data_IF_410076416493
#
_entry.id   IF_410076416493
#
_cell.length_a   1.000
_cell.length_b   1.000
_cell.length_c   1.000
_cell.angle_alpha   90.00
_cell.angle_beta   90.00
_cell.angle_gamma   90.00
#
_symmetry.space_group_name_H-M   'P 1'
#
loop_
_entity.id
_entity.type
_entity.pdbx_description
1 polymer ?
#
# COMPACT_ATOMS: atom_id res chain seq x y z
N UNK A 1 57.20 52.73 30.33
CA UNK A 1 55.92 53.26 30.03
C UNK A 1 55.01 51.93 29.82
N UNK A 2 54.40 51.35 31.07
CA UNK A 2 53.65 50.06 30.90
C UNK A 2 52.16 50.39 30.69
N UNK A 3 51.75 49.84 29.69
CA UNK A 3 50.15 49.54 29.26
C UNK A 3 49.44 48.53 30.01
N UNK A 4 48.31 48.69 31.08
CA UNK A 4 47.99 48.37 31.69
C UNK A 4 46.50 47.49 31.03
N UNK A 5 46.02 46.59 30.36
CA UNK A 5 44.62 46.57 29.67
C UNK A 5 43.90 46.03 31.18
N UNK A 6 42.94 46.64 31.37
CA UNK A 6 41.98 46.20 31.65
C UNK A 6 40.91 45.59 30.86
N UNK A 7 40.35 44.10 31.38
CA UNK A 7 39.73 42.83 30.79
C UNK A 7 38.63 43.07 31.81
N UNK A 8 37.41 43.65 30.97
CA UNK A 8 36.03 43.45 31.54
C UNK A 8 35.50 42.37 31.64
N UNK A 9 35.26 41.97 32.93
CA UNK A 9 34.64 40.59 32.99
C UNK A 9 33.22 40.79 33.42
N UNK A 10 32.62 40.05 32.18
CA UNK A 10 31.02 39.91 31.83
C UNK A 10 30.87 39.00 33.55
N UNK A 11 29.86 39.32 33.64
CA UNK A 11 28.97 38.62 34.68
C UNK A 11 27.88 38.01 34.05
N UNK A 12 28.39 36.81 34.20
CA UNK A 12 27.57 35.71 33.25
C UNK A 12 25.96 36.37 34.29
N UNK A 13 24.95 36.37 34.05
CA UNK A 13 23.93 35.80 35.16
C UNK A 13 23.08 34.93 34.78
N UNK A 14 23.42 33.96 36.11
CA UNK A 14 22.96 32.71 36.24
C UNK A 14 21.54 32.68 36.43
N UNK A 15 20.52 32.02 35.62
CA UNK A 15 19.37 32.11 36.19
C UNK A 15 19.31 31.03 37.37
N UNK A 16 17.87 31.63 38.22
CA UNK A 16 18.12 31.03 39.47
C UNK A 16 17.55 29.63 38.89
N UNK A 17 17.72 28.85 39.79
CA UNK A 17 17.14 27.06 40.07
C UNK A 17 15.64 26.81 39.74
N UNK A 18 14.95 27.80 40.30
CA UNK A 18 13.21 27.98 39.86
C UNK A 18 13.19 28.22 38.43
N UNK A 19 14.23 29.28 38.08
CA UNK A 19 13.72 29.40 36.50
C UNK A 19 13.79 28.68 35.80
N UNK A 20 14.81 27.89 35.46
CA UNK A 20 15.87 26.68 35.36
C UNK A 20 14.64 25.33 35.23
N UNK A 21 14.31 25.24 36.26
CA UNK A 21 13.15 24.05 36.41
C UNK A 21 12.09 24.42 35.75
N UNK A 22 11.62 25.55 35.45
CA UNK A 22 10.26 25.95 34.63
C UNK A 22 10.81 26.42 33.43
N UNK A 23 11.71 26.03 32.80
CA UNK A 23 12.05 26.64 31.26
C UNK A 23 12.24 24.39 30.94
N UNK A 24 12.68 23.84 31.96
CA UNK A 24 12.71 22.41 31.50
C UNK A 24 11.26 21.63 31.48
N UNK A 25 10.40 22.81 31.90
CA UNK A 25 9.32 21.90 32.27
C UNK A 25 8.50 22.23 31.03
N UNK A 26 8.56 23.40 30.45
CA UNK A 26 8.29 24.45 29.01
C UNK A 26 8.52 23.00 28.08
N UNK A 27 9.62 23.13 28.43
CA UNK A 27 10.74 22.27 27.19
C UNK A 27 9.81 21.34 27.25
N UNK A 28 9.76 20.14 28.06
CA UNK A 28 9.01 18.70 28.37
C UNK A 28 8.10 18.36 27.64
N UNK A 29 7.16 19.52 28.03
CA UNK A 29 5.38 20.28 27.77
C UNK A 29 5.31 20.14 25.87
N UNK A 30 6.20 21.31 25.66
CA UNK A 30 6.51 21.47 24.05
C UNK A 30 7.01 20.57 23.16
N UNK A 31 8.07 19.17 24.06
CA UNK A 31 8.41 17.92 23.05
C UNK A 31 7.27 17.08 23.52
N UNK A 32 6.09 17.14 24.15
CA UNK A 32 5.12 15.61 24.72
C UNK A 32 3.90 16.70 23.49
N UNK A 33 3.66 17.59 23.29
CA UNK A 33 2.47 18.58 22.47
C UNK A 33 2.91 18.39 21.09
N UNK A 34 4.74 18.90 20.63
CA UNK A 34 4.87 18.44 19.73
C UNK A 34 5.04 16.99 18.82
N UNK A 35 5.29 15.79 19.86
CA UNK A 35 5.03 14.66 19.64
C UNK A 35 4.19 13.82 19.47
N UNK A 36 2.61 14.64 19.95
CA UNK A 36 1.69 14.03 19.82
C UNK A 36 0.70 14.61 18.42
N UNK A 37 1.37 16.20 18.03
CA UNK A 37 0.90 16.27 17.09
C UNK A 37 1.40 15.19 15.61
N UNK A 38 2.88 15.21 16.08
CA UNK A 38 3.64 14.20 14.78
C UNK A 38 2.96 12.90 15.06
N UNK A 39 2.57 12.63 15.67
CA UNK A 39 1.82 10.86 15.78
C UNK A 39 0.51 11.31 15.16
N UNK A 40 -0.12 12.05 15.43
CA UNK A 40 -1.23 11.83 14.68
C UNK A 40 -1.14 12.58 13.14
N UNK A 41 -0.46 13.55 12.47
CA UNK A 41 -0.25 13.82 11.63
C UNK A 41 0.69 12.50 10.83
N UNK A 42 1.36 12.13 11.02
CA UNK A 42 1.82 9.66 10.61
C UNK A 42 0.07 9.18 10.42
N UNK A 43 -0.47 9.25 11.77
CA UNK A 43 -1.44 8.33 11.33
C UNK A 43 -2.53 8.57 10.52
N UNK A 44 -2.62 9.79 10.23
CA UNK A 44 -3.73 10.33 9.50
C UNK A 44 -3.03 9.95 8.24
N UNK A 45 -1.63 10.08 7.79
CA UNK A 45 -0.74 10.31 6.35
C UNK A 45 -1.11 8.82 6.09
N UNK A 46 -0.87 7.58 7.25
CA UNK A 46 -1.29 6.38 7.18
C UNK A 46 -2.23 5.83 6.72
N UNK A 47 -3.47 5.90 7.09
CA UNK A 47 -4.58 5.78 6.94
C UNK A 47 -5.20 6.61 5.83
N UNK A 48 -4.73 7.76 5.16
CA UNK A 48 -5.04 8.11 3.57
C UNK A 48 -4.21 7.55 2.54
N UNK A 49 -2.96 6.61 2.94
CA UNK A 49 -2.30 5.23 1.80
C UNK A 49 -2.85 4.54 1.93
N UNK A 50 -3.85 3.95 2.60
CA UNK A 50 -4.25 2.37 2.48
C UNK A 50 -5.54 2.45 2.53
N UNK A 51 -6.32 3.43 1.68
CA UNK A 51 -7.96 3.04 1.21
C UNK A 51 -8.10 3.94 0.41
N UNK A 52 -8.56 3.68 -1.10
CA UNK A 52 -8.74 4.16 -2.31
C UNK A 52 -10.33 4.38 -1.57
N UNK A 53 -10.82 5.74 -1.29
CA UNK A 53 -12.06 5.57 -1.16
C UNK A 53 -13.04 5.83 -2.68
N UNK A 54 -14.08 4.74 -2.41
CA UNK A 54 -15.06 4.95 -3.30
C UNK A 54 -16.30 4.06 -3.31
N UNK A 55 -17.08 4.65 -3.89
CA UNK A 55 -18.61 4.53 -3.80
C UNK A 55 -18.77 3.03 -4.60
N UNK A 56 -20.45 2.10 -3.99
CA UNK A 56 -20.34 1.42 -4.90
C UNK A 56 -20.78 1.32 -6.23
N UNK A 57 -21.56 2.25 -6.68
CA UNK A 57 -21.48 2.86 -8.07
C UNK A 57 -20.51 2.93 -8.98
N UNK A 58 -19.08 3.45 -8.30
CA UNK A 58 -17.81 3.24 -8.80
C UNK A 58 -16.87 2.12 -9.05
N UNK A 59 -17.55 0.87 -8.71
CA UNK A 59 -17.30 -0.64 -9.38
C UNK A 59 -17.78 -0.56 -11.31
N UNK A 60 -16.64 -0.68 -11.38
CA UNK A 60 -16.63 -1.62 -12.89
C UNK A 60 -17.19 -3.10 -13.20
N UNK A 61 -17.84 -3.34 -13.49
CA UNK A 61 -18.27 -4.68 -13.46
C UNK A 61 -18.38 -5.27 -15.42
N UNK A 62 -17.96 -4.84 -15.82
CA UNK A 62 -18.26 -5.29 -17.40
C UNK A 62 -16.78 -6.12 -17.27
N UNK A 63 -17.15 -6.82 -18.12
CA UNK A 63 -16.34 -8.83 -18.36
C UNK A 63 -15.24 -8.94 -17.94
N UNK A 64 -16.10 -9.78 -16.09
CA UNK A 64 -14.93 -10.07 -14.96
C UNK A 64 -13.71 -10.77 -15.87
N UNK A 65 -12.78 -10.93 -15.24
CA UNK A 65 -11.25 -12.01 -15.50
C UNK A 65 -11.31 -13.03 -14.66
N UNK A 66 -11.45 -13.83 -14.43
CA UNK A 66 -10.85 -15.03 -13.59
C UNK A 66 -9.39 -15.83 -13.82
N UNK A 67 -8.57 -15.12 -13.06
CA UNK A 67 -7.10 -15.44 -12.56
C UNK A 67 -6.85 -16.75 -12.27
N UNK A 68 -6.12 -17.68 -13.19
CA UNK A 68 -5.62 -18.94 -12.60
C UNK A 68 -4.11 -19.10 -12.80
N UNK A 69 -4.05 -20.32 -12.56
CA UNK A 69 -2.46 -20.47 -12.77
C UNK A 69 -2.41 -20.95 -14.67
N UNK A 70 -3.17 -20.25 -15.09
CA UNK A 70 -2.44 -20.84 -16.56
C UNK A 70 -1.94 -18.84 -17.27
N UNK A 71 -0.76 -19.81 -17.87
CA UNK A 71 0.26 -18.99 -18.27
C UNK A 71 0.23 -18.22 -19.58
N UNK A 72 -0.42 -18.62 -20.34
CA UNK A 72 -1.07 -18.93 -21.11
C UNK A 72 -0.74 -17.48 -22.23
N UNK A 73 -0.48 -17.14 -23.09
CA UNK A 73 -0.62 -15.49 -23.99
C UNK A 73 -1.98 -14.93 -23.59
N UNK A 74 -1.93 -13.85 -23.00
CA UNK A 74 -3.28 -13.04 -23.07
C UNK A 74 -3.43 -12.25 -24.46
N UNK A 75 -4.70 -11.74 -24.52
CA UNK A 75 -5.43 -11.26 -25.90
C UNK A 75 -4.54 -9.64 -25.99
N UNK A 76 -3.79 -9.01 -27.45
CA UNK A 76 -2.91 -8.14 -27.52
C UNK A 76 -2.90 -7.05 -26.19
N UNK A 77 -2.42 -6.16 -25.65
CA UNK A 77 -2.81 -4.93 -24.97
C UNK A 77 -3.04 -4.24 -26.31
N UNK A 78 -4.09 -3.25 -26.11
CA UNK A 78 -4.60 -2.07 -26.95
C UNK A 78 -3.04 -0.85 -27.20
N UNK A 79 -2.79 -0.97 -28.63
CA UNK A 79 -2.13 0.35 -28.56
C UNK A 79 -2.95 1.66 -28.28
N UNK A 80 -2.37 2.40 -27.39
CA UNK A 80 -2.62 4.00 -27.29
C UNK A 80 -1.46 4.94 -27.76
N UNK A 81 -2.10 5.84 -28.53
CA UNK A 81 -0.83 6.89 -29.12
C UNK A 81 -0.13 7.26 -27.82
N UNK A 82 0.95 7.61 -27.84
CA UNK A 82 1.61 8.39 -26.77
C UNK A 82 1.33 9.89 -26.11
N UNK A 83 0.99 10.33 -27.40
CA UNK A 83 1.18 11.78 -27.15
C UNK A 83 -0.68 11.97 -26.70
N UNK A 84 -1.42 10.95 -26.61
CA UNK A 84 -3.08 10.94 -25.92
C UNK A 84 -3.28 10.82 -24.82
N UNK A 85 -4.11 10.81 -24.16
CA UNK A 85 -4.97 10.69 -22.69
C UNK A 85 -4.29 9.22 -22.17
N UNK A 86 -3.73 8.97 -21.57
CA UNK A 86 -2.97 7.46 -20.55
C UNK A 86 -4.44 7.14 -19.73
N UNK A 87 -4.40 5.47 -19.48
CA UNK A 87 -4.46 5.33 -18.43
C UNK A 87 -3.84 5.22 -17.23
N UNK A 88 -3.88 4.91 -15.87
CA UNK A 88 -3.14 5.12 -14.81
C UNK A 88 -3.25 4.03 -13.46
N UNK A 89 -2.82 3.11 -13.42
CA UNK A 89 -3.47 1.78 -12.58
C UNK A 89 -3.03 2.40 -11.10
N UNK A 90 -3.51 2.23 -10.22
CA UNK A 90 -3.29 2.21 -8.82
C UNK A 90 -3.87 1.31 -8.06
N UNK A 91 -3.47 0.85 -6.99
CA UNK A 91 -3.76 -0.47 -6.09
C UNK A 91 -3.88 0.18 -4.46
N UNK A 92 -5.36 -0.43 -3.92
CA UNK A 92 -5.38 -0.17 -2.62
C UNK A 92 -4.19 -0.34 -1.50
N UNK A 93 -3.58 -1.47 -2.24
CA UNK A 93 -2.67 -2.22 -1.32
C UNK A 93 -2.14 -3.18 -2.37
N UNK A 94 -0.37 -3.47 -2.28
CA UNK A 94 0.29 -4.27 -2.61
C UNK A 94 0.27 -5.51 -2.25
N UNK A 95 0.29 -5.92 -1.24
CA UNK A 95 0.54 -6.81 -0.11
C UNK A 95 -0.69 -7.19 1.18
N UNK A 96 -0.82 -8.20 1.32
CA UNK A 96 -1.64 -8.55 2.51
C UNK A 96 -1.11 -9.45 3.36
N UNK A 97 -1.00 -9.21 4.88
CA UNK A 97 -0.75 -10.85 5.24
C UNK A 97 -1.71 -10.94 6.23
N UNK A 98 -2.33 -12.52 6.34
CA UNK A 98 -3.25 -13.21 7.07
C UNK A 98 -2.68 -13.49 8.18
N UNK A 99 -1.61 -13.45 8.70
CA UNK A 99 -0.58 -13.70 9.76
C UNK A 99 -0.69 -15.65 9.91
N UNK A 100 -1.56 -16.40 11.01
CA UNK A 100 -1.38 -17.68 10.88
C UNK A 100 -2.46 -18.14 10.58
N UNK A 101 -2.78 -19.40 9.98
CA UNK A 101 -3.67 -20.16 9.36
C UNK A 101 -3.69 -21.03 9.47
N UNK A 102 -4.94 -21.77 10.00
CA UNK A 102 -4.96 -23.95 9.36
C UNK A 102 -4.20 -24.16 8.50
N UNK A 103 -3.71 -25.60 8.47
CA UNK A 103 -3.39 -26.14 7.11
C UNK A 103 -4.22 -26.62 6.36
N UNK A 104 -5.71 -26.15 6.36
CA UNK A 104 -6.55 -26.57 5.49
C UNK A 104 -7.65 -25.18 5.33
N UNK A 105 -7.10 -24.24 5.82
CA UNK A 105 -7.67 -22.92 5.68
C UNK A 105 -7.88 -22.35 4.38
N UNK A 106 -9.25 -21.67 4.26
CA UNK A 106 -9.27 -21.14 3.17
C UNK A 106 -9.44 -19.84 3.25
N UNK A 107 -8.73 -18.57 2.68
CA UNK A 107 -8.10 -17.37 3.10
C UNK A 107 -8.52 -16.87 2.06
N UNK A 108 -9.73 -15.38 2.06
CA UNK A 108 -9.72 -14.18 1.13
C UNK A 108 -9.70 -12.40 1.93
N UNK A 109 -9.48 -12.31 0.31
CA UNK A 109 -9.08 -10.26 1.04
C UNK A 109 -9.30 -9.68 -0.48
N UNK A 110 -10.33 -9.15 -0.59
CA UNK A 110 -10.69 -8.13 -1.72
C UNK A 110 -9.37 -7.10 -1.88
N UNK A 111 -9.13 -6.54 -2.63
CA UNK A 111 -7.58 -5.51 -2.89
C UNK A 111 -8.95 -4.44 -4.35
N UNK A 112 -8.35 -3.40 -4.34
CA UNK A 112 -9.03 -2.69 -5.46
C UNK A 112 -8.15 -1.78 -6.08
N UNK A 113 -8.53 -2.11 -7.51
CA UNK A 113 -7.70 -1.64 -8.67
C UNK A 113 -8.30 -0.13 -8.97
N UNK A 114 -8.01 1.22 -8.77
CA UNK A 114 -8.86 2.10 -9.58
C UNK A 114 -7.39 2.51 -10.93
N UNK A 115 -8.10 3.42 -11.38
CA UNK A 115 -7.77 3.78 -13.15
C UNK A 115 -7.94 5.33 -12.96
N UNK A 116 -6.60 6.12 -12.31
CA UNK A 116 -6.26 7.57 -11.90
C UNK A 116 -6.24 8.42 -13.33
N UNK A 117 -5.83 7.32 -14.18
CA UNK A 117 -5.45 8.33 -15.74
C UNK A 117 -6.93 8.83 -16.43
N UNK A 118 -6.50 9.37 -17.49
CA UNK A 118 -7.72 9.73 -18.55
C UNK A 118 -8.17 9.08 -19.80
N UNK A 119 -7.19 7.36 -19.67
CA UNK A 119 -8.26 6.80 -21.00
C UNK A 119 -8.25 5.66 -20.16
N UNK A 120 -9.24 4.83 -20.35
CA UNK A 120 -9.60 3.34 -19.96
C UNK A 120 -8.45 2.53 -20.03
N UNK A 121 -8.31 2.43 -18.62
CA UNK A 121 -7.43 0.93 -18.42
C UNK A 121 -7.90 0.42 -18.81
N UNK A 122 -7.52 -1.01 -19.59
CA UNK A 122 -7.60 -2.20 -20.24
C UNK A 122 -6.39 -3.32 -19.31
N UNK A 123 -7.38 -4.25 -18.69
CA UNK A 123 -6.22 -5.42 -18.19
C UNK A 123 -6.91 -6.78 -19.35
N UNK A 124 -5.59 -7.13 -19.99
CA UNK A 124 -5.67 -8.24 -20.99
C UNK A 124 -5.76 -9.35 -20.00
N UNK A 125 -4.77 -9.29 -18.88
CA UNK A 125 -4.40 -10.87 -18.58
C UNK A 125 -4.48 -10.64 -16.89
N UNK A 126 -5.01 -11.58 -16.30
CA UNK A 126 -4.47 -12.11 -15.06
C UNK A 126 -3.88 -13.35 -14.64
N UNK A 127 -3.05 -13.65 -13.92
CA UNK A 127 -2.55 -14.86 -13.40
C UNK A 127 -2.03 -15.42 -12.27
N UNK A 128 -2.02 -16.14 -11.53
CA UNK A 128 -1.82 -16.31 -9.99
C UNK A 128 -0.20 -17.12 -10.35
N UNK A 129 0.31 -16.92 -8.88
CA UNK A 129 2.07 -17.53 -9.19
C UNK A 129 2.06 -19.28 -8.67
N UNK A 130 0.38 -19.50 -8.29
CA UNK A 130 0.62 -21.19 -7.91
C UNK A 130 -1.05 -21.53 -8.31
N UNK A 131 -1.14 -22.93 -8.38
CA UNK A 131 -2.47 -23.44 -8.35
C UNK A 131 -3.90 -23.60 -6.80
N UNK A 132 -3.09 -22.81 -6.13
CA UNK A 132 -3.13 -22.63 -4.47
C UNK A 132 -4.09 -21.23 -4.62
N UNK A 133 -3.62 -20.40 -5.12
CA UNK A 133 -4.38 -19.29 -5.34
C UNK A 133 -5.09 -19.02 -6.51
N UNK A 134 -6.27 -18.08 -6.62
CA UNK A 134 -7.43 -17.86 -7.44
C UNK A 134 -7.90 -16.58 -7.20
N UNK A 135 -8.16 -15.52 -8.42
CA UNK A 135 -8.52 -14.48 -8.25
C UNK A 135 -9.38 -14.05 -9.00
N UNK A 136 -10.36 -13.05 -8.74
CA UNK A 136 -11.50 -12.85 -9.64
C UNK A 136 -11.19 -11.07 -9.67
N UNK A 137 -11.46 -10.75 -10.98
CA UNK A 137 -11.44 -9.18 -11.10
C UNK A 137 -13.06 -8.40 -11.68
N UNK A 138 -13.49 -7.95 -11.04
CA UNK A 138 -14.59 -7.58 -11.26
C UNK A 138 -14.87 -6.88 -12.98
N UNK A 139 -13.84 -6.27 -13.47
CA UNK A 139 -13.94 -5.97 -14.63
C UNK A 139 -12.79 -6.10 -15.42
N UNK A 140 -12.79 -6.51 -17.05
CA UNK A 140 -11.13 -6.26 -17.57
C UNK A 140 -11.01 -4.46 -18.37
N UNK A 141 -12.56 -3.77 -18.16
CA UNK A 141 -12.14 -2.40 -18.50
C UNK A 141 -12.46 -1.40 -17.70
N UNK A 142 -11.60 -0.69 -16.95
CA UNK A 142 -12.06 0.45 -15.83
C UNK A 142 -11.98 2.01 -16.69
N UNK A 143 -13.18 2.48 -16.58
CA UNK A 143 -13.30 3.66 -17.01
C UNK A 143 -12.32 4.70 -15.86
N UNK A 144 -11.82 6.36 -16.63
CA UNK A 144 -11.08 7.34 -15.87
C UNK A 144 -12.34 7.41 -14.60
N UNK A 145 -11.59 6.96 -13.72
CA UNK A 145 -11.85 7.50 -11.93
C UNK A 145 -12.82 6.33 -11.45
N UNK A 146 -12.75 5.27 -12.42
CA UNK A 146 -13.48 4.03 -11.70
C UNK A 146 -12.79 3.40 -11.03
N UNK A 147 -13.22 2.24 -9.96
CA UNK A 147 -12.84 1.30 -9.65
C UNK A 147 -12.93 -0.43 -10.50
N UNK A 148 -12.07 -1.18 -10.21
CA UNK A 148 -12.36 -2.32 -10.04
C UNK A 148 -12.10 -3.39 -8.68
N UNK A 149 -12.76 -4.51 -8.42
CA UNK A 149 -12.72 -5.23 -6.87
C UNK A 149 -11.46 -6.39 -7.50
N UNK A 150 -10.55 -7.28 -7.04
CA UNK A 150 -9.71 -8.47 -7.19
C UNK A 150 -9.97 -8.89 -5.84
N UNK A 151 -10.70 -9.85 -5.91
CA UNK A 151 -10.88 -11.39 -4.57
C UNK A 151 -10.02 -12.07 -4.86
N UNK A 152 -9.30 -11.95 -4.28
CA UNK A 152 -7.72 -13.34 -4.24
C UNK A 152 -8.06 -14.28 -2.82
N UNK A 153 -8.42 -15.28 -3.39
CA UNK A 153 -8.43 -17.04 -2.64
C UNK A 153 -7.16 -17.46 -2.72
N UNK A 154 -7.11 -17.78 -1.65
CA UNK A 154 -5.61 -18.63 -1.07
C UNK A 154 -6.18 -19.86 -0.17
N UNK A 155 -5.73 -21.48 -0.84
CA UNK A 155 -6.24 -22.26 -0.28
C UNK A 155 -5.06 -23.11 0.59
N UNK A 156 -5.04 -23.45 1.99
CA UNK A 156 -3.62 -23.51 2.43
C UNK A 156 -3.69 -25.14 2.26
N UNK A 157 -5.02 -26.16 1.97
CA UNK A 157 -5.08 -27.45 2.03
C UNK A 157 -4.69 -27.78 0.58
N UNK A 158 -4.46 -26.90 -0.40
CA UNK A 158 -4.27 -27.01 -1.80
C UNK A 158 -2.94 -28.04 -1.95
N UNK A 159 -2.24 -27.65 -1.55
CA UNK A 159 -0.66 -28.20 -1.15
C UNK A 159 -0.02 -28.71 0.24
N UNK A 160 0.64 -29.62 0.82
CA UNK A 160 1.17 -29.60 1.56
C UNK A 160 2.13 -28.50 2.66
N UNK A 161 1.38 -27.52 3.18
CA UNK A 161 2.18 -26.37 3.43
C UNK A 161 2.19 -26.32 4.56
N UNK A 162 1.69 -27.21 5.56
CA UNK A 162 2.02 -27.39 7.32
C UNK A 162 3.30 -26.73 7.69
N UNK A 163 3.29 -25.63 8.43
CA UNK A 163 4.53 -25.24 9.30
C UNK A 163 5.53 -24.32 8.48
N UNK A 164 4.70 -23.95 7.68
CA UNK A 164 5.46 -23.05 5.93
C UNK A 164 4.56 -21.30 6.02
N UNK A 165 5.67 -20.60 5.74
CA UNK A 165 5.25 -19.59 5.43
C UNK A 165 5.60 -18.72 3.94
N UNK A 166 4.18 -19.05 3.16
CA UNK A 166 3.80 -18.87 1.65
C UNK A 166 3.56 -17.54 1.75
N UNK A 167 3.96 -17.32 0.40
CA UNK A 167 4.19 -15.69 0.00
C UNK A 167 3.57 -16.34 -1.81
N UNK A 168 2.43 -15.85 -2.15
CA UNK A 168 1.68 -16.15 -3.22
C UNK A 168 1.33 -14.56 -3.83
N UNK A 169 1.23 -14.85 -5.06
CA UNK A 169 0.03 -13.13 -5.66
C UNK A 169 -0.70 -13.28 -7.21
N UNK A 170 -1.38 -12.52 -7.26
CA UNK A 170 -1.90 -12.32 -8.55
C UNK A 170 -1.22 -11.35 -9.56
N UNK A 171 -1.01 -11.49 -10.95
CA UNK A 171 0.03 -10.38 -11.73
C UNK A 171 -1.01 -10.50 -12.95
N UNK A 172 -1.28 -9.16 -12.80
CA UNK A 172 -1.72 -8.11 -14.08
C UNK A 172 -1.80 -7.49 -14.97
N UNK A 173 -1.76 -8.08 -16.07
CA UNK A 173 -1.15 -7.04 -16.96
C UNK A 173 -1.95 -6.48 -17.46
N UNK A 174 -1.93 -5.11 -18.32
CA UNK A 174 -2.53 -3.76 -18.50
C UNK A 174 -1.93 -2.99 -19.51
N UNK A 175 -2.64 -1.87 -19.82
CA UNK A 175 -2.11 -1.27 -20.93
C UNK A 175 -1.73 0.23 -20.45
N UNK A 176 -1.38 0.36 -19.11
CA UNK A 176 -0.65 1.97 -18.24
C UNK A 176 0.75 1.52 -19.02
N UNK A 177 1.19 2.80 -19.43
CA UNK A 177 2.48 2.89 -20.30
C UNK A 177 3.84 2.50 -19.49
N UNK A 178 3.83 3.42 -17.55
CA UNK A 178 4.59 3.26 -17.10
C UNK A 178 4.61 1.70 -15.86
N UNK A 179 3.35 1.18 -15.74
CA UNK A 179 3.03 0.20 -15.22
C UNK A 179 2.12 -0.83 -15.94
N UNK A 180 2.63 -1.57 -16.89
CA UNK A 180 1.75 -2.50 -17.72
C UNK A 180 1.91 -3.41 -17.33
N UNK A 181 2.52 -4.27 -16.08
CA UNK A 181 2.20 -4.80 -15.14
C UNK A 181 2.27 -4.62 -13.56
N UNK A 182 1.07 -4.86 -12.86
CA UNK A 182 0.50 -4.62 -11.10
C UNK A 182 0.84 -5.99 -10.81
N UNK A 183 1.12 -6.43 -9.08
CA UNK A 183 1.06 -7.23 -8.64
C UNK A 183 0.59 -6.63 -7.53
N UNK A 184 -0.31 -8.17 -7.15
CA UNK A 184 -0.60 -7.97 -5.57
C UNK A 184 -0.29 -9.24 -5.04
N UNK A 185 0.45 -9.44 -3.60
CA UNK A 185 0.98 -10.58 -2.81
C UNK A 185 0.23 -10.66 -1.40
N UNK A 186 -0.12 -12.50 -1.67
CA UNK A 186 -1.04 -12.43 -0.08
C UNK A 186 0.47 -13.07 0.47
N UNK A 187 0.66 -13.07 1.88
CA UNK A 187 1.45 -13.56 2.74
C UNK A 187 0.91 -14.80 3.78
N UNK A 188 0.60 -15.92 4.05
CA UNK A 188 0.63 -16.63 5.29
C UNK A 188 1.26 -17.37 6.33
N UNK A 189 1.13 -17.89 7.16
CA UNK A 189 2.36 -18.39 8.34
C UNK A 189 1.26 -19.61 8.53
N UNK A 190 1.13 -20.76 7.77
CA UNK A 190 0.70 -21.87 7.94
C UNK A 190 1.09 -22.83 8.84
N UNK A 191 0.03 -22.88 9.90
CA UNK A 191 0.43 -23.54 11.31
C UNK A 191 0.92 -25.46 10.71
N UNK A 192 1.77 -26.08 11.78
CA UNK A 192 2.18 -27.17 11.93
C UNK A 192 0.65 -27.85 12.53
N UNK A 193 0.62 -29.27 12.02
CA UNK A 193 -0.33 -30.29 12.25
C UNK A 193 0.37 -30.61 13.79
#
# INVERSE_FOLDING_TARGET
>A
MSHITKQKKYARAGFGRETQIALMLLGMVFLLLGGLFAVNEWSAIQKTRTALAYEESDIATEKPIKAGHDMGEGPPIPFLPKDGPQPSISLSEWSYDFGKIGPTDVVQRTFVIRNDGEAPLTISRAYTTCGCTTAEISASVIPPGKVATVELVFDAGFHDTAGQTIRRGVIIENNDPDFPQAEIWVQVAVQSN
#
